data_IF_761695836865
#
_entry.id   IF_761695836865
#
_cell.length_a   1.000
_cell.length_b   1.000
_cell.length_c   1.000
_cell.angle_alpha   90.00
_cell.angle_beta   90.00
_cell.angle_gamma   90.00
#
_symmetry.space_group_name_H-M   'P 1'
#
loop_
_entity.id
_entity.type
_entity.pdbx_description
1 polymer ?
#
# COMPACT_ATOMS: atom_id res chain seq x y z
N UNK A 1 -12.98 -28.97 9.60
CA UNK A 1 -13.81 -27.65 9.01
C UNK A 1 -13.21 -26.67 9.47
N UNK A 2 -11.99 -26.06 8.66
CA UNK A 2 -11.50 -24.72 8.83
C UNK A 2 -12.78 -23.56 9.25
N UNK A 3 -12.37 -22.71 10.46
CA UNK A 3 -13.69 -21.82 10.87
C UNK A 3 -13.87 -20.60 9.54
N UNK A 4 -14.57 -20.17 9.21
CA UNK A 4 -15.08 -19.47 8.09
C UNK A 4 -13.98 -18.14 8.33
N UNK A 5 -13.07 -18.04 7.62
CA UNK A 5 -12.42 -16.68 7.30
C UNK A 5 -12.97 -15.04 7.24
N UNK A 6 -12.84 -14.95 8.60
CA UNK A 6 -13.49 -13.63 8.57
C UNK A 6 -13.03 -12.51 7.80
N UNK A 7 -13.65 -11.52 7.09
CA UNK A 7 -13.40 -10.95 6.07
C UNK A 7 -12.72 -9.19 7.16
N UNK A 8 -11.74 -8.81 6.18
CA UNK A 8 -10.69 -8.20 6.56
C UNK A 8 -11.76 -6.66 5.82
N UNK A 9 -11.64 -6.08 6.98
CA UNK A 9 -12.13 -4.36 6.65
C UNK A 9 -11.26 -3.53 6.50
N UNK A 10 -10.63 -2.86 5.19
CA UNK A 10 -10.39 -2.09 4.70
C UNK A 10 -10.36 -0.95 4.84
N UNK A 11 -9.56 0.25 5.18
CA UNK A 11 -9.63 1.43 4.95
C UNK A 11 -8.24 1.99 4.56
N UNK A 12 -8.91 3.04 3.31
CA UNK A 12 -7.82 3.62 2.35
C UNK A 12 -7.29 5.11 2.55
N UNK A 13 -5.89 5.51 2.97
CA UNK A 13 -5.37 6.86 3.54
C UNK A 13 -5.08 7.30 1.93
N UNK A 14 -5.57 8.51 1.13
CA UNK A 14 -5.57 8.87 -0.36
C UNK A 14 -7.03 8.59 -1.45
N UNK A 15 -6.79 9.47 -1.85
CA UNK A 15 -7.35 8.86 -3.25
C UNK A 15 -6.96 9.20 -4.74
N UNK A 16 -5.77 8.93 -4.81
CA UNK A 16 -5.04 9.22 -5.87
C UNK A 16 -5.17 7.70 -7.01
N UNK A 17 -4.65 7.73 -8.06
CA UNK A 17 -4.64 6.21 -8.93
C UNK A 17 -4.25 4.88 -8.10
N UNK A 18 -3.62 4.90 -7.15
CA UNK A 18 -3.01 3.57 -6.88
C UNK A 18 -4.30 3.24 -5.78
N UNK A 19 -5.11 4.32 -4.83
CA UNK A 19 -5.87 4.31 -4.10
C UNK A 19 -7.26 3.12 -5.26
N UNK A 20 -7.40 3.70 -6.25
CA UNK A 20 -8.69 3.82 -7.24
C UNK A 20 -8.25 1.74 -7.57
N UNK A 21 -6.88 1.78 -8.11
CA UNK A 21 -6.45 0.47 -7.96
C UNK A 21 -6.48 -0.65 -7.43
N UNK A 22 -6.41 -0.52 -6.19
CA UNK A 22 -6.50 -0.88 -4.65
C UNK A 22 -8.30 -1.45 -4.79
N UNK A 23 -8.70 0.14 -4.51
CA UNK A 23 -10.11 -0.46 -4.42
C UNK A 23 -10.64 -1.20 -5.08
N UNK A 24 -10.50 -1.11 -6.53
CA UNK A 24 -10.86 -2.07 -7.56
C UNK A 24 -10.72 -3.26 -7.61
N UNK A 25 -9.48 -3.70 -6.93
CA UNK A 25 -8.91 -5.03 -7.00
C UNK A 25 -9.26 -5.59 -5.89
N UNK A 26 -9.76 -5.07 -4.65
CA UNK A 26 -10.66 -5.25 -3.14
C UNK A 26 -12.23 -6.19 -3.96
N UNK A 27 -12.90 -5.13 -4.57
CA UNK A 27 -14.11 -5.64 -5.69
C UNK A 27 -13.59 -7.19 -5.84
N UNK A 28 -12.74 -7.67 -6.46
CA UNK A 28 -12.42 -9.20 -6.94
C UNK A 28 -12.17 -10.20 -6.00
N UNK A 29 -11.87 -10.21 -4.29
CA UNK A 29 -11.62 -11.08 -3.45
C UNK A 29 -13.25 -11.01 -2.84
N UNK A 30 -13.39 -12.16 -1.86
CA UNK A 30 -13.88 -12.14 -1.10
C UNK A 30 -13.39 -11.96 0.27
N UNK A 31 -12.32 -11.70 0.21
CA UNK A 31 -11.50 -11.62 1.64
C UNK A 31 -10.83 -10.59 2.33
N UNK A 32 -11.40 -9.55 1.53
CA UNK A 32 -11.35 -8.48 1.88
C UNK A 32 -12.49 -7.68 1.26
N UNK A 33 -13.13 -6.34 1.71
CA UNK A 33 -13.97 -5.30 2.13
C UNK A 33 -13.40 -3.71 2.42
N UNK A 34 -13.37 -2.75 1.08
CA UNK A 34 -13.23 -1.77 1.44
C UNK A 34 -14.10 -1.04 1.96
N UNK A 35 -14.42 -0.15 3.13
CA UNK A 35 -15.28 0.36 4.39
C UNK A 35 -15.17 1.40 4.08
N UNK A 36 -13.92 2.27 4.40
CA UNK A 36 -13.50 3.79 4.94
C UNK A 36 -12.21 3.99 3.60
N UNK A 37 -12.92 5.85 3.71
CA UNK A 37 -11.31 6.07 2.76
C UNK A 37 -11.15 7.20 3.98
N UNK A 38 -10.37 7.71 3.98
CA UNK A 38 -9.39 9.39 4.46
C UNK A 38 -8.85 10.32 3.23
N UNK A 39 -9.03 11.53 3.41
CA UNK A 39 -8.16 12.36 2.64
C UNK A 39 -8.10 13.32 3.59
N UNK A 40 -7.48 14.60 3.16
CA UNK A 40 -7.79 15.84 3.59
C UNK A 40 -8.17 16.69 2.99
N UNK A 41 -8.78 16.69 2.06
CA UNK A 41 -10.11 16.98 1.29
C UNK A 41 -11.36 16.71 1.68
N UNK A 42 -12.59 16.67 1.96
CA UNK A 42 -13.71 16.02 2.41
C UNK A 42 -14.14 15.97 1.27
N UNK A 43 -14.01 16.88 -0.09
CA UNK A 43 -15.02 16.71 -0.88
C UNK A 43 -14.46 15.33 -1.79
N UNK A 44 -12.70 15.42 -1.96
CA UNK A 44 -12.10 13.93 -2.44
C UNK A 44 -12.69 12.98 -1.43
N UNK A 45 -12.44 12.76 -0.33
CA UNK A 45 -12.85 11.61 0.43
C UNK A 45 -14.45 11.30 -0.19
N UNK A 46 -15.26 11.94 -0.20
CA UNK A 46 -16.98 12.29 -0.70
C UNK A 46 -17.12 11.66 -1.88
N UNK A 47 -16.01 12.12 -3.08
CA UNK A 47 -16.37 11.52 -3.91
C UNK A 47 -16.26 10.18 -4.45
N UNK A 48 -14.84 9.88 -3.90
CA UNK A 48 -14.69 8.78 -3.78
C UNK A 48 -14.99 7.28 -3.16
N UNK A 49 -16.02 7.56 -1.80
CA UNK A 49 -17.08 7.20 -1.23
C UNK A 49 -18.03 7.09 -2.24
N UNK A 50 -18.32 7.71 -2.70
CA UNK A 50 -19.60 7.96 -3.46
C UNK A 50 -19.65 6.37 -4.76
N UNK A 51 -18.24 6.45 -4.83
CA UNK A 51 -17.56 5.36 -6.78
C UNK A 51 -17.48 4.41 -6.04
N UNK A 52 -17.10 4.31 -4.85
CA UNK A 52 -17.05 2.78 -4.50
C UNK A 52 -18.15 2.08 -3.52
N UNK A 53 -19.16 3.27 -3.48
CA UNK A 53 -19.85 2.75 -2.37
C UNK A 53 -19.61 2.09 -0.71
N UNK A 54 -19.06 3.37 -0.54
CA UNK A 54 -18.03 3.04 0.94
C UNK A 54 -19.31 3.93 2.33
N UNK A 55 -19.27 3.04 3.35
CA UNK A 55 -20.04 3.32 4.20
C UNK A 55 -19.70 4.85 5.04
N UNK A 56 -17.87 4.73 4.95
CA UNK A 56 -17.15 6.20 5.53
C UNK A 56 -16.61 6.40 4.92
N UNK A 57 -16.60 7.75 4.66
CA UNK A 57 -15.41 8.90 4.25
C UNK A 57 -15.20 9.91 5.22
N UNK A 58 -13.65 10.34 5.80
CA UNK A 58 -13.43 11.06 6.51
C UNK A 58 -12.26 12.28 6.21
N UNK A 59 -12.49 13.01 6.72
CA UNK A 59 -11.54 14.32 6.06
C UNK A 59 -10.49 14.48 6.84
N UNK A 60 -9.68 13.62 7.83
CA UNK A 60 -8.62 13.27 8.28
C UNK A 60 -8.24 11.97 8.42
N UNK A 61 -6.98 11.76 8.24
CA UNK A 61 -6.15 10.55 8.53
C UNK A 61 -6.22 10.23 9.92
N UNK A 62 -6.41 10.74 10.48
CA UNK A 62 -6.50 10.36 12.13
C UNK A 62 -7.77 9.64 12.23
N UNK A 63 -9.26 10.79 11.79
CA UNK A 63 -10.31 9.88 11.83
C UNK A 63 -10.59 8.29 11.30
N UNK A 64 -10.03 8.53 10.13
CA UNK A 64 -9.72 6.97 9.76
C UNK A 64 -8.93 5.71 10.52
N UNK A 65 -7.93 6.22 11.10
CA UNK A 65 -7.46 5.26 12.13
C UNK A 65 -7.76 5.18 13.20
N UNK A 66 -8.73 6.04 13.83
CA UNK A 66 -9.53 6.00 14.95
C UNK A 66 -10.81 5.23 14.63
N UNK A 67 -10.88 4.90 13.44
CA UNK A 67 -11.81 4.29 13.16
C UNK A 67 -11.92 2.14 13.55
N UNK A 68 -13.01 1.95 14.72
CA UNK A 68 -12.97 0.55 14.71
C UNK A 68 -12.99 -0.66 14.01
N UNK A 69 -13.80 0.00 12.91
CA UNK A 69 -14.40 -0.93 11.96
C UNK A 69 -13.61 -1.45 11.02
N UNK A 70 -12.28 -0.14 11.31
CA UNK A 70 -11.37 -0.95 10.54
C UNK A 70 -10.49 -1.73 11.08
N UNK A 71 -9.57 -2.83 10.04
CA UNK A 71 -8.70 -3.48 10.62
C UNK A 71 -7.79 -3.54 10.17
N UNK A 72 -7.60 -2.75 8.49
CA UNK A 72 -6.03 -2.95 7.95
C UNK A 72 -6.16 -1.87 7.07
N UNK A 73 -5.55 -0.36 7.50
CA UNK A 73 -5.32 0.42 6.70
C UNK A 73 -4.08 0.68 5.75
N UNK A 74 -4.56 0.82 4.26
CA UNK A 74 -3.78 0.65 2.85
C UNK A 74 -3.33 2.19 2.59
N UNK A 75 -2.73 2.84 2.89
CA UNK A 75 -1.29 3.83 2.64
C UNK A 75 -1.51 4.20 1.14
N UNK A 76 -2.03 5.25 0.54
CA UNK A 76 -1.88 5.30 -1.25
C UNK A 76 -1.56 6.95 -0.86
N UNK A 77 -0.59 7.89 -0.39
CA UNK A 77 -0.31 8.99 -0.56
C UNK A 77 0.84 9.14 -1.34
N UNK A 78 2.25 10.14 -1.43
CA UNK A 78 2.68 10.14 -2.17
C UNK A 78 3.61 9.54 -1.28
N UNK A 79 5.25 9.25 -1.68
CA UNK A 79 6.30 8.51 -0.65
C UNK A 79 6.61 9.29 0.28
N UNK A 80 7.08 10.77 0.17
CA UNK A 80 7.21 11.24 1.39
C UNK A 80 6.24 11.41 2.21
N UNK A 81 4.95 11.10 2.64
CA UNK A 81 4.04 11.16 3.33
C UNK A 81 3.68 9.41 3.89
N UNK A 82 4.17 8.62 3.60
CA UNK A 82 4.22 6.82 4.48
C UNK A 82 4.76 7.17 5.57
N UNK A 83 5.53 7.60 6.02
CA UNK A 83 6.18 7.45 7.19
C UNK A 83 5.01 8.15 7.84
N UNK A 84 4.20 9.13 7.87
CA UNK A 84 4.17 10.18 8.78
C UNK A 84 2.52 9.47 9.10
N UNK A 85 1.60 9.12 7.67
CA UNK A 85 0.74 8.62 7.92
C UNK A 85 0.42 7.03 8.31
N UNK A 86 1.90 5.95 8.19
CA UNK A 86 2.17 4.60 8.97
C UNK A 86 2.32 4.78 10.33
N UNK A 87 2.85 5.99 11.05
CA UNK A 87 2.97 6.14 12.30
C UNK A 87 1.59 6.78 12.99
N UNK A 88 0.90 7.43 11.98
CA UNK A 88 -0.77 7.99 12.99
C UNK A 88 -1.50 6.40 12.87
N UNK A 89 -1.33 5.52 12.08
CA UNK A 89 -1.94 4.43 12.10
C UNK A 89 -1.59 3.28 12.89
N UNK A 90 -0.08 3.30 13.00
CA UNK A 90 0.36 2.53 13.86
C UNK A 90 -0.16 2.48 15.39
N UNK A 91 0.29 4.13 15.31
CA UNK A 91 -0.20 4.62 17.13
C UNK A 91 -1.52 4.37 17.53
N UNK A 92 -2.02 4.70 16.29
CA UNK A 92 -3.83 4.06 16.51
C UNK A 92 -3.94 2.58 16.67
N UNK A 93 -2.79 1.54 16.52
CA UNK A 93 -3.21 0.16 17.02
C UNK A 93 -3.53 -0.58 15.40
N UNK A 94 -3.86 0.35 14.52
CA UNK A 94 -4.12 -0.07 13.21
C UNK A 94 -2.74 -1.03 12.17
N UNK A 95 -3.25 -2.44 11.98
CA UNK A 95 -2.37 -2.85 10.67
C UNK A 95 -2.27 -2.14 9.92
N UNK A 96 -1.09 -2.22 8.72
CA UNK A 96 -0.74 -1.37 7.77
C UNK A 96 -0.62 -2.19 6.53
N UNK A 97 -0.64 -1.39 5.40
CA UNK A 97 0.04 -1.86 3.98
C UNK A 97 -0.02 -0.56 3.37
N UNK A 98 1.21 -0.03 2.93
CA UNK A 98 1.87 1.04 2.56
C UNK A 98 2.17 0.85 1.06
N UNK A 99 2.17 1.90 0.23
CA UNK A 99 2.48 1.72 -1.14
C UNK A 99 3.56 1.26 -1.34
N UNK A 100 4.26 1.18 -2.54
CA UNK A 100 5.54 1.38 -2.71
C UNK A 100 6.28 2.65 -3.00
N UNK A 101 7.31 3.20 -2.75
CA UNK A 101 8.37 3.06 -1.79
C UNK A 101 7.96 2.96 -0.27
N UNK A 102 8.21 2.57 0.28
CA UNK A 102 8.00 2.14 1.75
C UNK A 102 8.53 2.86 2.74
N UNK A 103 8.85 4.01 2.33
CA UNK A 103 9.85 5.13 3.07
C UNK A 103 10.48 5.65 1.99
N UNK A 104 11.00 6.59 2.24
CA UNK A 104 11.92 7.36 1.22
C UNK A 104 13.72 7.58 1.93
N UNK A 105 13.61 6.58 3.40
CA UNK A 105 15.14 6.25 3.62
C UNK A 105 14.79 5.63 4.27
N UNK A 106 15.88 4.55 4.66
CA UNK A 106 16.39 3.50 5.37
C UNK A 106 16.13 3.96 7.51
N UNK A 107 16.57 5.01 7.49
CA UNK A 107 15.81 4.88 8.81
C UNK A 107 14.52 5.22 9.56
N UNK A 108 13.89 5.91 8.22
CA UNK A 108 12.50 5.87 8.73
C UNK A 108 11.79 4.59 8.55
N UNK A 109 12.19 3.64 7.46
CA UNK A 109 11.70 2.17 7.37
C UNK A 109 11.83 1.07 9.01
N UNK A 110 12.95 1.89 9.33
CA UNK A 110 13.35 1.36 10.84
C UNK A 110 12.78 1.59 11.54
N UNK A 111 12.09 2.85 11.97
CA UNK A 111 11.77 3.24 12.61
C UNK A 111 10.07 2.47 12.64
N UNK A 112 9.51 2.94 11.45
CA UNK A 112 8.27 1.82 11.70
C UNK A 112 8.03 0.78 11.20
N UNK A 113 9.51 -0.86 11.50
CA UNK A 113 9.34 -1.69 11.36
C UNK A 113 9.51 -2.36 12.96
N UNK A 114 9.97 -0.98 13.44
CA UNK A 114 10.15 -1.29 15.09
C UNK A 114 9.11 -1.61 15.91
N UNK A 115 8.26 -0.10 15.42
CA UNK A 115 7.00 0.37 16.07
C UNK A 115 6.18 -1.02 15.84
N UNK A 116 5.42 -1.26 14.68
CA UNK A 116 4.53 -2.42 14.33
C UNK A 116 5.46 -3.74 15.21
N UNK A 117 6.26 -4.09 15.45
CA UNK A 117 6.99 -5.26 16.15
C UNK A 117 6.71 -5.20 17.85
N UNK A 118 6.99 -3.81 18.15
CA UNK A 118 6.79 -3.22 19.14
C UNK A 118 5.14 -3.66 19.55
N UNK A 119 4.19 -2.89 18.99
CA UNK A 119 2.70 -3.41 18.99
C UNK A 119 1.71 -4.14 18.32
N UNK A 120 3.05 -5.54 17.97
CA UNK A 120 2.65 -6.58 17.18
C UNK A 120 1.44 -6.48 15.76
N UNK A 121 1.52 -5.54 15.55
CA UNK A 121 0.67 -5.22 14.29
C UNK A 121 1.67 -5.78 12.76
N UNK A 122 0.75 -6.18 12.10
CA UNK A 122 0.88 -6.11 10.76
C UNK A 122 1.44 -5.24 9.74
N UNK A 123 2.42 -5.19 9.46
CA UNK A 123 3.29 -4.24 8.71
C UNK A 123 3.65 -4.57 7.13
N UNK A 124 3.17 -4.06 6.18
CA UNK A 124 3.79 -4.71 4.81
C UNK A 124 3.95 -3.46 3.75
N UNK A 125 5.12 -3.46 3.08
CA UNK A 125 5.02 -2.87 1.39
C UNK A 125 3.91 -3.45 0.61
N UNK A 126 3.31 -2.79 -0.47
CA UNK A 126 2.80 -3.27 -1.76
C UNK A 126 3.07 -3.32 -2.70
N UNK A 127 4.26 -4.26 -2.66
CA UNK A 127 5.55 -4.82 -3.77
C UNK A 127 4.51 -5.65 -4.45
N UNK A 128 3.32 -5.53 -5.45
CA UNK A 128 3.24 -6.55 -5.72
C UNK A 128 3.68 -7.26 -6.63
N UNK A 129 4.45 -6.85 -7.36
CA UNK A 129 5.48 -7.75 -8.32
C UNK A 129 5.76 -9.03 -7.81
N UNK A 130 5.92 -9.30 -6.28
CA UNK A 130 6.45 -10.51 -4.95
C UNK A 130 5.04 -11.45 -5.25
N UNK A 131 3.78 -11.13 -5.89
CA UNK A 131 2.41 -11.73 -5.91
C UNK A 131 2.14 -12.65 -7.40
N UNK A 132 2.86 -11.94 -8.38
CA UNK A 132 2.82 -12.35 -9.70
C UNK A 132 3.29 -14.12 -9.73
N UNK A 133 2.08 -14.95 -10.81
CA UNK A 133 2.30 -15.95 -10.99
C UNK A 133 3.58 -16.12 -11.60
N UNK A 134 4.46 -15.63 -12.76
CA UNK A 134 5.70 -15.35 -13.29
C UNK A 134 6.80 -15.40 -12.53
N UNK A 135 6.55 -14.47 -11.08
CA UNK A 135 7.73 -14.04 -10.52
C UNK A 135 7.59 -15.20 -9.28
N UNK A 136 6.56 -15.68 -8.86
CA UNK A 136 6.55 -16.72 -8.20
C UNK A 136 7.66 -18.13 -8.99
N UNK A 137 6.72 -18.10 -10.24
CA UNK A 137 8.12 -19.28 -10.72
C UNK A 137 8.70 -19.22 -11.21
N UNK A 138 10.19 -17.97 -11.34
CA UNK A 138 11.25 -17.64 -11.40
C UNK A 138 12.02 -17.99 -10.12
N UNK A 139 11.51 -17.53 -8.74
CA UNK A 139 11.52 -17.93 -7.77
C UNK A 139 12.24 -19.57 -7.53
N UNK A 140 10.71 -20.41 -7.50
CA UNK A 140 10.87 -21.66 -7.55
C UNK A 140 11.87 -22.51 -8.73
N UNK A 141 12.25 -21.46 -9.86
CA UNK A 141 12.88 -22.36 -10.51
C UNK A 141 14.70 -22.11 -10.17
N UNK A 142 14.58 -21.11 -9.54
CA UNK A 142 15.84 -20.65 -9.00
C UNK A 142 16.75 -21.64 -7.79
N UNK A 143 15.26 -21.72 -7.15
CA UNK A 143 15.40 -22.29 -5.62
C UNK A 143 15.39 -23.73 -5.46
N UNK A 144 14.86 -24.43 -6.86
CA UNK A 144 15.15 -25.67 -7.12
C UNK A 144 16.34 -26.46 -7.55
N UNK A 145 17.34 -25.18 -7.94
CA UNK A 145 18.25 -25.29 -8.72
C UNK A 145 18.24 -25.58 -10.20
N UNK A 146 17.28 -25.68 -10.58
CA UNK A 146 16.70 -26.04 -12.11
C UNK A 146 17.71 -25.19 -13.12
N UNK A 147 18.09 -24.03 -12.68
CA UNK A 147 18.72 -23.34 -13.52
C UNK A 147 20.05 -23.18 -13.25
N UNK A 148 20.71 -23.95 -12.11
CA UNK A 148 22.02 -23.79 -11.42
C UNK A 148 22.50 -22.73 -10.70
N UNK A 149 23.24 -22.32 -10.35
CA UNK A 149 23.79 -21.84 -9.02
C UNK A 149 23.60 -20.22 -10.36
N UNK A 150 22.51 -18.93 -9.62
CA UNK A 150 22.51 -17.62 -9.79
C UNK A 150 23.90 -17.02 -10.21
N UNK A 151 24.21 -16.78 -11.30
CA UNK A 151 25.69 -15.97 -11.79
C UNK A 151 25.39 -14.59 -11.86
N UNK A 152 24.35 -14.25 -12.75
CA UNK A 152 23.73 -13.12 -12.76
C UNK A 152 22.37 -12.48 -12.88
N UNK A 153 22.05 -11.33 -12.75
CA UNK A 153 20.59 -11.22 -12.82
C UNK A 153 20.54 -9.72 -13.75
N UNK A 154 19.98 -9.68 -15.02
CA UNK A 154 19.53 -8.58 -16.00
C UNK A 154 18.18 -7.87 -15.79
N UNK A 155 17.36 -6.99 -15.74
CA UNK A 155 16.12 -6.66 -15.53
C UNK A 155 15.77 -5.70 -15.79
N UNK A 156 14.67 -5.27 -17.22
CA UNK A 156 14.73 -4.18 -18.06
C UNK A 156 13.40 -3.83 -18.00
N UNK A 157 13.18 -2.52 -17.14
CA UNK A 157 11.67 -1.89 -17.05
C UNK A 157 11.26 -1.03 -18.09
N UNK A 158 10.26 -1.15 -19.45
CA UNK A 158 9.73 -0.26 -20.07
C UNK A 158 8.70 0.40 -19.74
N UNK A 159 8.37 1.44 -19.79
CA UNK A 159 6.37 2.06 -19.96
C UNK A 159 6.36 3.05 -21.43
N UNK A 160 5.54 2.56 -22.26
CA UNK A 160 5.41 3.68 -22.78
C UNK A 160 4.17 4.49 -22.03
N UNK A 161 4.75 5.65 -21.37
CA UNK A 161 4.05 6.64 -21.05
C UNK A 161 4.69 8.03 -21.39
N UNK A 162 3.70 8.72 -21.67
CA UNK A 162 3.70 10.63 -21.59
C UNK A 162 3.97 10.81 -20.47
N UNK A 163 4.59 10.67 -19.63
CA UNK A 163 4.61 11.30 -18.23
C UNK A 163 4.66 12.51 -17.80
N UNK A 164 3.44 13.39 -17.27
CA UNK A 164 3.74 14.65 -16.89
C UNK A 164 5.07 15.51 -16.20
N UNK A 165 5.77 16.49 -16.38
CA UNK A 165 7.08 17.06 -16.07
C UNK A 165 6.35 17.14 -14.35
N UNK A 166 5.23 17.75 -14.08
CA UNK A 166 4.21 17.79 -12.68
C UNK A 166 4.40 16.62 -12.41
N UNK A 167 4.54 15.43 -12.57
CA UNK A 167 4.40 13.93 -11.83
C UNK A 167 5.11 13.69 -10.87
N UNK A 168 4.54 13.34 -9.84
CA UNK A 168 5.26 12.98 -8.73
C UNK A 168 6.52 12.21 -8.95
N UNK A 169 6.88 11.54 -9.83
CA UNK A 169 8.30 10.79 -10.18
C UNK A 169 9.03 11.70 -10.30
N UNK A 170 9.02 12.77 -10.86
CA UNK A 170 9.73 14.04 -11.65
C UNK A 170 10.08 14.53 -9.89
N UNK A 171 9.19 14.54 -8.81
CA UNK A 171 9.52 15.47 -8.05
C UNK A 171 10.33 14.82 -6.79
N UNK A 172 11.87 15.14 -6.60
CA UNK A 172 12.29 14.76 -5.44
C UNK A 172 11.99 14.77 -4.04
N UNK A 173 11.35 16.29 -4.04
CA UNK A 173 11.08 16.25 -2.70
C UNK A 173 9.87 15.50 -1.78
N UNK A 174 9.28 14.98 -3.29
CA UNK A 174 8.07 13.88 -2.81
C UNK A 174 8.35 12.60 -3.02
N UNK A 175 9.61 11.92 -2.88
CA UNK A 175 10.17 10.60 -3.22
C UNK A 175 10.23 10.06 -4.35
N UNK A 176 10.06 11.03 -5.76
CA UNK A 176 10.37 10.45 -6.74
C UNK A 176 12.01 10.22 -6.99
N UNK A 177 11.82 9.50 -8.65
CA UNK A 177 12.81 9.05 -8.86
C UNK A 177 13.24 7.45 -9.53
N UNK A 178 13.42 6.92 -10.53
CA UNK A 178 13.57 5.70 -10.83
C UNK A 178 14.20 4.85 -9.52
N UNK A 179 14.83 5.31 -8.26
CA UNK A 179 15.50 4.33 -7.43
C UNK A 179 14.48 3.90 -6.19
N UNK A 180 13.36 4.79 -6.16
CA UNK A 180 12.52 4.73 -4.97
C UNK A 180 10.86 4.13 -5.84
N UNK A 181 11.10 4.28 -7.00
CA UNK A 181 9.76 4.13 -7.97
C UNK A 181 10.05 2.70 -8.62
#
# INVERSE_FOLDING_TARGET
MSAPKRVINFGIIGTGKSAHNFAKALTSTRHGKLIAVGSRKKERAKKFAKEFRLPFYLSSYEKLANNSEVDVIYIATPNACHKDNALTCLNAGKNVLIEKSFSTNFKDAKILINLAIEKRLFLMEAMWTRFLPAFNKMEQLIDSGEIGELKSFNATLGQPSVISKDSNLFNYPMGGGATLD
#
